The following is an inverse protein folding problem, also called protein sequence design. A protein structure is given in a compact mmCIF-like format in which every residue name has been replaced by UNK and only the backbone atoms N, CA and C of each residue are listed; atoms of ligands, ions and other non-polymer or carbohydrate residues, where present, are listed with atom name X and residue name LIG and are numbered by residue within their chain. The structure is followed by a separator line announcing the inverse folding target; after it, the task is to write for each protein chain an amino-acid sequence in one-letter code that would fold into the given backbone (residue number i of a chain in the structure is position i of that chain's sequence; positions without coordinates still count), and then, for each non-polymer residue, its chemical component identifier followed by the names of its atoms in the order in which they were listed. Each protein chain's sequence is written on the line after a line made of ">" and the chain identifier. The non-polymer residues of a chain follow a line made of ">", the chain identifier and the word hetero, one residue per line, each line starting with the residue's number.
data_IF_310837062939
#
_entry.id   IF_310837062939
#
_cell.length_a   1.000
_cell.length_b   1.000
_cell.length_c   1.000
_cell.angle_alpha   90.00
_cell.angle_beta   90.00
_cell.angle_gamma   90.00
#
_symmetry.space_group_name_H-M   'P 1'
#
loop_
_entity.id
_entity.type
_entity.pdbx_description
1 polymer ?
#
# COMPACT_ATOMS: atom_id res chain seq x y z
N UNK A 1 22.16 -5.91 13.69
CA UNK A 1 20.96 -5.56 14.75
C UNK A 1 19.86 -6.59 14.96
N UNK A 2 19.60 -7.65 14.34
CA UNK A 2 18.28 -8.56 14.10
C UNK A 2 18.51 -8.99 15.73
N UNK A 3 20.46 -9.82 16.06
CA UNK A 3 20.33 -10.52 16.74
C UNK A 3 20.32 -10.12 18.09
N UNK A 4 20.98 -8.56 18.33
CA UNK A 4 20.64 -7.96 19.28
C UNK A 4 19.50 -7.63 19.92
N UNK A 5 18.26 -7.84 18.68
CA UNK A 5 17.27 -7.07 19.12
C UNK A 5 16.25 -8.32 20.03
N UNK A 6 16.75 -9.52 19.27
CA UNK A 6 16.53 -11.10 19.66
C UNK A 6 16.53 -11.67 20.47
N UNK A 7 17.83 -11.33 21.27
CA UNK A 7 18.38 -12.20 22.32
C UNK A 7 19.31 -11.51 23.61
N UNK A 8 19.71 -10.11 23.20
CA UNK A 8 20.08 -9.05 24.25
C UNK A 8 19.44 -8.06 24.66
N UNK A 9 17.83 -7.90 24.02
CA UNK A 9 16.83 -7.00 25.21
C UNK A 9 16.64 -7.50 26.45
N UNK A 10 16.56 -6.29 27.03
CA UNK A 10 15.88 -6.98 28.49
C UNK A 10 14.52 -6.65 28.53
N UNK A 11 13.67 -7.65 29.70
CA UNK A 11 12.27 -7.47 29.94
C UNK A 11 12.05 -5.47 30.22
N UNK A 12 10.80 -5.13 29.78
CA UNK A 12 10.32 -3.99 30.26
C UNK A 12 11.40 -3.09 28.88
N UNK A 13 11.82 -3.11 27.76
CA UNK A 13 12.50 -2.37 26.60
C UNK A 13 10.88 -1.70 25.92
N UNK A 14 11.14 -1.07 24.92
CA UNK A 14 10.49 -0.72 23.88
C UNK A 14 9.99 -1.97 22.75
N UNK A 15 8.67 -1.78 22.57
CA UNK A 15 8.62 -3.18 22.18
C UNK A 15 9.21 -3.22 20.72
N UNK A 16 9.52 -4.52 20.68
CA UNK A 16 9.98 -4.95 18.93
C UNK A 16 8.54 -5.32 18.18
N UNK A 17 8.32 -4.22 17.19
CA UNK A 17 6.91 -3.82 16.20
C UNK A 17 7.82 -4.56 15.20
N UNK A 18 6.92 -5.97 14.40
CA UNK A 18 6.98 -6.48 13.35
C UNK A 18 7.23 -5.82 12.51
N UNK A 19 8.00 -6.38 11.23
CA UNK A 19 8.22 -5.05 10.28
C UNK A 19 6.87 -4.98 9.40
N UNK A 20 6.07 -5.82 9.43
CA UNK A 20 4.68 -5.42 8.99
C UNK A 20 3.50 -5.05 9.55
N UNK A 21 3.85 -4.75 10.74
CA UNK A 21 2.84 -4.23 12.25
C UNK A 21 2.52 -5.40 12.81
N UNK A 22 1.06 -5.25 13.26
CA UNK A 22 0.37 -6.42 13.70
C UNK A 22 -0.96 -6.45 13.50
N UNK A 23 -1.21 -5.68 12.23
CA UNK A 23 -2.60 -5.66 11.94
C UNK A 23 -2.35 -5.69 9.96
N UNK A 24 -1.19 -6.34 9.61
CA UNK A 24 -1.10 -7.03 8.23
C UNK A 24 -0.38 -8.05 8.26
N UNK A 25 -1.01 -9.26 8.61
CA UNK A 25 0.02 -10.54 8.63
C UNK A 25 -0.44 -10.93 6.81
N UNK A 26 -1.23 -10.78 6.65
CA UNK A 26 -2.18 -11.81 5.01
C UNK A 26 -2.53 -10.63 4.14
N UNK A 27 -2.18 -9.21 4.10
CA UNK A 27 -2.96 -8.61 2.87
C UNK A 27 -1.61 -7.63 2.10
N UNK A 28 -1.23 -8.04 0.58
CA UNK A 28 -0.08 -7.29 -0.33
C UNK A 28 -1.20 -6.05 -0.77
N UNK A 29 -2.71 -5.98 -0.33
CA UNK A 29 -3.22 -5.39 -1.59
C UNK A 29 -2.48 -3.90 -1.69
N UNK A 30 -2.43 -3.15 -3.04
CA UNK A 30 -2.11 -2.18 -3.29
C UNK A 30 -3.17 -0.46 -2.90
N UNK A 31 -2.82 0.24 -2.45
CA UNK A 31 -3.79 1.60 -2.61
C UNK A 31 -4.18 1.82 -4.33
N UNK A 32 -3.35 1.54 -5.12
CA UNK A 32 -4.24 1.57 -6.67
C UNK A 32 -5.30 0.47 -6.21
N UNK A 33 -5.08 -0.55 -6.26
CA UNK A 33 -6.02 -1.19 -6.22
C UNK A 33 -7.61 -0.78 -5.51
N UNK A 34 -7.40 -1.10 -3.97
CA UNK A 34 -8.24 -0.12 -3.66
C UNK A 34 -8.91 0.58 -3.91
N UNK A 35 -8.69 1.72 -4.82
CA UNK A 35 -9.08 2.85 -4.94
C UNK A 35 -9.74 2.65 -6.52
N UNK A 36 -9.14 1.75 -6.87
CA UNK A 36 -9.62 0.82 -8.31
C UNK A 36 -11.22 0.52 -7.85
N UNK A 37 -11.31 0.02 -7.34
CA UNK A 37 -12.41 -1.17 -6.63
C UNK A 37 -13.87 -0.54 -6.32
N UNK A 38 -12.90 1.19 -5.12
CA UNK A 38 -14.25 2.02 -4.77
C UNK A 38 -14.43 2.71 -6.03
N UNK A 39 -13.87 2.89 -6.79
CA UNK A 39 -14.46 3.60 -8.70
C UNK A 39 -15.08 2.82 -9.22
N UNK A 40 -14.87 1.16 -9.12
CA UNK A 40 -15.47 0.07 -9.92
C UNK A 40 -16.93 0.14 -9.41
N UNK A 41 -17.04 -0.45 -7.97
CA UNK A 41 -18.33 -0.79 -7.24
C UNK A 41 -19.45 0.53 -7.71
N UNK A 42 -18.79 2.09 -7.27
CA UNK A 42 -19.61 3.22 -7.90
C UNK A 42 -20.22 3.39 -9.01
N UNK A 43 -19.20 2.90 -10.25
CA UNK A 43 -19.48 2.91 -11.82
C UNK A 43 -20.65 1.89 -12.10
N UNK A 44 -20.16 0.66 -11.86
CA UNK A 44 -21.10 -0.86 -12.09
C UNK A 44 -21.96 -0.90 -11.09
N UNK A 45 -22.33 -0.33 -9.98
CA UNK A 45 -23.19 -0.56 -9.07
C UNK A 45 -23.09 -1.99 -8.61
N UNK A 46 -21.70 -2.27 -7.90
CA UNK A 46 -21.82 -3.71 -7.72
C UNK A 46 -20.66 -3.61 -6.41
N UNK A 47 -20.71 -4.79 -5.79
CA UNK A 47 -19.99 -4.48 -4.34
C UNK A 47 -18.66 -5.80 -4.77
N UNK A 48 -17.55 -4.96 -4.30
CA UNK A 48 -15.77 -5.51 -4.90
C UNK A 48 -15.43 -6.03 -3.18
N UNK A 49 -15.70 -6.82 -3.12
CA UNK A 49 -14.93 -7.54 -2.22
C UNK A 49 -13.49 -8.02 -1.76
N UNK A 50 -12.52 -7.35 -1.18
CA UNK A 50 -11.59 -6.76 -0.89
C UNK A 50 -10.54 -7.30 0.37
N UNK A 51 -9.62 -6.90 1.01
CA UNK A 51 -8.90 -7.09 2.15
C UNK A 51 -9.38 -5.99 2.91
N UNK A 52 -10.13 -5.34 2.49
CA UNK A 52 -11.09 -4.18 3.84
C UNK A 52 -12.38 -4.68 4.28
N UNK A 53 -13.01 -5.63 3.43
CA UNK A 53 -14.27 -6.38 3.77
C UNK A 53 -14.03 -7.29 4.42
N UNK A 54 -15.31 -7.34 5.65
CA UNK A 54 -15.53 -8.46 6.83
C UNK A 54 -14.94 -9.69 6.56
N UNK A 55 -14.83 -10.10 5.66
CA UNK A 55 -14.54 -11.56 4.88
C UNK A 55 -12.76 -11.73 4.10
N UNK A 56 -12.53 -10.25 4.44
CA UNK A 56 -10.96 -10.33 3.66
C UNK A 56 -11.29 -10.81 1.91
N UNK A 57 -10.09 -10.63 1.48
CA UNK A 57 -9.69 -10.94 -0.22
C UNK A 57 -10.76 -12.67 -0.09
N UNK A 58 -11.36 -12.72 -1.09
CA UNK A 58 -12.01 -13.95 -1.89
C UNK A 58 -10.53 -15.03 -2.02
N UNK A 59 -10.58 -16.15 -1.68
CA UNK A 59 -9.76 -16.68 -1.68
C UNK A 59 -10.20 -18.15 -2.35
N UNK A 60 -9.44 -18.44 -3.60
CA UNK A 60 -10.14 -19.41 -4.75
C UNK A 60 -8.81 -20.76 -4.37
N UNK A 61 -9.18 -21.85 -3.91
CA UNK A 61 -7.83 -22.77 -3.50
C UNK A 61 -6.71 -22.22 -2.68
N UNK A 62 -5.53 -22.23 -2.99
CA UNK A 62 -4.34 -21.61 -2.43
C UNK A 62 -3.91 -20.10 -2.29
N UNK A 63 -4.68 -19.45 -3.50
CA UNK A 63 -5.09 -18.40 -4.16
C UNK A 63 -5.78 -16.74 -3.49
N UNK A 64 -5.28 -16.04 -3.31
CA UNK A 64 -6.20 -14.94 -3.03
C UNK A 64 -6.13 -13.99 -4.12
N UNK A 65 -7.71 -13.54 -4.69
CA UNK A 65 -7.65 -12.61 -5.62
C UNK A 65 -7.67 -11.38 -4.92
N UNK A 66 -7.48 -10.06 -5.72
CA UNK A 66 -7.14 -9.04 -5.14
C UNK A 66 -8.67 -8.36 -4.83
N UNK A 67 -9.45 -8.44 -5.98
CA UNK A 67 -11.17 -7.94 -5.75
C UNK A 67 -12.15 -9.74 -6.46
N UNK A 68 -13.61 -9.18 -5.41
CA UNK A 68 -14.28 -10.26 -6.02
C UNK A 68 -15.93 -9.67 -6.01
N UNK A 69 -16.08 -9.48 -7.34
CA UNK A 69 -17.46 -8.82 -7.80
C UNK A 69 -18.96 -9.86 -7.20
N UNK A 70 -19.29 -9.81 -6.06
CA UNK A 70 -19.83 -10.63 -5.21
C UNK A 70 -21.19 -11.17 -6.29
N UNK A 71 -22.23 -9.89 -6.47
CA UNK A 71 -23.38 -9.89 -7.24
C UNK A 71 -23.26 -10.85 -8.42
N UNK A 72 -21.86 -10.89 -9.33
CA UNK A 72 -22.04 -11.34 -9.98
C UNK A 72 -20.83 -12.51 -10.57
N UNK A 73 -20.35 -13.19 -8.85
CA UNK A 73 -19.18 -13.98 -9.33
C UNK A 73 -17.83 -14.60 -10.58
N UNK A 74 -17.47 -12.86 -10.11
CA UNK A 74 -16.10 -13.21 -10.89
C UNK A 74 -15.03 -12.71 -10.00
N UNK A 75 -13.56 -13.01 -10.79
CA UNK A 75 -12.79 -11.78 -9.87
C UNK A 75 -11.88 -10.66 -10.87
N UNK A 76 -11.35 -9.85 -9.77
CA UNK A 76 -10.99 -9.18 -10.21
C UNK A 76 -9.45 -9.19 -9.88
N UNK A 77 -8.05 -8.38 -10.85
CA UNK A 77 -6.96 -8.95 -10.56
C UNK A 77 -6.33 -7.15 -11.22
N UNK A 78 -5.96 -6.81 -9.70
CA UNK A 78 -5.28 -5.05 -10.61
C UNK A 78 -3.51 -5.59 -10.24
N UNK A 79 -2.93 -5.66 -11.58
CA UNK A 79 -1.75 -6.19 -11.69
C UNK A 79 -0.85 -4.99 -11.91
N UNK A 80 0.25 -4.82 -10.95
CA UNK A 80 1.48 -3.51 -11.15
C UNK A 80 2.58 -4.27 -12.01
N UNK A 81 2.66 -3.30 -13.20
CA UNK A 81 3.45 -3.55 -13.91
C UNK A 81 4.80 -3.83 -13.88
N UNK A 82 5.45 -3.61 -13.00
CA UNK A 82 6.53 -3.94 -12.51
C UNK A 82 6.82 -5.04 -11.60
N UNK A 83 5.51 -6.03 -11.05
CA UNK A 83 6.08 -7.01 -10.12
C UNK A 83 5.57 -8.21 -10.89
N UNK A 84 4.50 -7.66 -12.20
CA UNK A 84 3.61 -8.76 -12.98
C UNK A 84 4.28 -9.10 -14.02
N UNK A 85 5.41 -8.00 -14.78
CA UNK A 85 5.91 -7.48 -15.53
C UNK A 85 4.69 -7.43 -17.32
N UNK A 86 4.25 -6.52 -17.29
CA UNK A 86 3.88 -6.04 -18.27
C UNK A 86 3.92 -5.96 -19.46
N UNK A 87 3.20 -6.46 -20.33
CA UNK A 87 3.77 -7.40 -21.68
C UNK A 87 3.87 -5.66 -22.71
N UNK A 88 3.20 -4.82 -22.14
CA UNK A 88 3.12 -3.32 -22.71
C UNK A 88 4.11 -2.64 -22.50
N UNK A 89 4.67 -2.43 -21.05
CA UNK A 89 5.52 -1.74 -20.46
C UNK A 89 6.76 -2.28 -20.90
N UNK A 90 7.26 -3.56 -20.41
CA UNK A 90 7.99 -4.04 -20.35
C UNK A 90 8.32 -5.25 -21.62
N UNK A 91 8.48 -5.12 -22.86
CA UNK A 91 8.22 -6.03 -23.72
C UNK A 91 9.12 -7.44 -23.71
N UNK A 92 10.46 -7.19 -23.60
CA UNK A 92 11.42 -8.14 -22.96
C UNK A 92 11.33 -9.14 -22.20
N UNK A 93 11.11 -10.49 -22.48
CA UNK A 93 11.28 -11.50 -21.67
C UNK A 93 12.56 -11.63 -19.79
N UNK A 94 13.43 -10.95 -20.85
CA UNK A 94 15.08 -11.07 -19.93
C UNK A 94 14.87 -10.05 -19.57
N UNK A 95 13.92 -8.72 -18.96
CA UNK A 95 14.20 -7.52 -18.35
C UNK A 95 14.27 -8.05 -17.19
N UNK A 96 15.40 -8.06 -16.17
CA UNK A 96 15.18 -7.79 -14.84
C UNK A 96 14.68 -6.87 -14.00
N UNK A 97 13.34 -7.42 -13.05
CA UNK A 97 12.76 -6.33 -12.93
C UNK A 97 12.94 -6.24 -11.30
N UNK A 98 12.94 -5.29 -10.17
CA UNK A 98 13.67 -4.72 -8.34
C UNK A 98 13.26 -6.18 -8.19
N UNK A 99 12.86 -7.13 -8.32
CA UNK A 99 12.45 -8.46 -7.21
C UNK A 99 13.45 -9.77 -8.15
N UNK A 100 14.27 -9.23 -8.42
CA UNK A 100 15.12 -9.94 -9.29
C UNK A 100 14.94 -11.39 -10.17
N UNK A 101 13.85 -11.16 -10.72
CA UNK A 101 12.99 -11.71 -11.19
C UNK A 101 13.10 -11.30 -13.01
N UNK A 102 12.89 -12.16 -14.31
CA UNK A 102 12.85 -12.00 -15.19
C UNK A 102 11.27 -11.54 -15.48
N UNK A 103 11.10 -10.45 -16.34
CA UNK A 103 9.64 -9.91 -17.08
C UNK A 103 8.96 -11.85 -17.53
N UNK A 104 9.35 -12.19 -18.01
CA UNK A 104 8.87 -13.54 -18.74
C UNK A 104 8.86 -14.84 -17.37
N UNK A 105 9.82 -14.90 -16.52
CA UNK A 105 9.46 -15.28 -15.46
C UNK A 105 8.02 -15.19 -14.68
N UNK A 106 7.88 -13.73 -14.85
CA UNK A 106 6.45 -13.39 -13.57
C UNK A 106 5.38 -13.74 -14.48
N UNK A 107 5.53 -13.29 -15.87
CA UNK A 107 4.20 -13.38 -16.60
C UNK A 107 4.07 -15.25 -16.51
N UNK A 108 4.81 -15.75 -16.96
CA UNK A 108 4.63 -17.29 -16.55
C UNK A 108 4.16 -17.79 -15.15
N UNK A 109 4.46 -17.22 -14.08
CA UNK A 109 4.13 -17.40 -12.93
C UNK A 109 2.42 -17.03 -12.49
N UNK A 110 2.36 -15.90 -13.52
CA UNK A 110 0.85 -15.79 -13.77
C UNK A 110 -0.12 -16.42 -13.81
N UNK A 111 0.48 -16.89 -15.48
CA UNK A 111 0.05 -17.51 -16.19
C UNK A 111 -0.46 -18.63 -15.70
N UNK A 112 0.08 -19.10 -14.66
CA UNK A 112 0.20 -20.72 -13.86
C UNK A 112 -1.01 -20.87 -13.04
N UNK A 113 -0.78 -19.40 -12.27
CA UNK A 113 -2.18 -19.12 -10.79
C UNK A 113 -3.69 -18.80 -11.93
N UNK A 114 -3.24 -18.53 -12.97
CA UNK A 114 -4.53 -17.45 -13.42
C UNK A 114 -5.37 -19.13 -14.12
N UNK A 115 -4.70 -19.79 -14.58
CA UNK A 115 -5.14 -21.52 -15.09
C UNK A 115 -5.51 -21.92 -13.59
N UNK A 116 -4.99 -21.95 -12.70
CA UNK A 116 -5.53 -22.85 -11.90
C UNK A 116 -6.59 -22.13 -11.37
N UNK A 117 -6.88 -20.48 -11.16
CA UNK A 117 -7.77 -19.56 -10.58
C UNK A 117 -9.31 -19.94 -11.55
N UNK A 118 -8.67 -19.66 -12.73
CA UNK A 118 -10.00 -20.03 -13.93
C UNK A 118 -10.61 -21.77 -13.93
N UNK A 119 -9.55 -22.72 -13.50
CA UNK A 119 -10.12 -23.94 -13.56
C UNK A 119 -11.58 -24.02 -12.65
N UNK A 120 -11.63 -23.37 -11.56
CA UNK A 120 -12.24 -23.14 -10.30
C UNK A 120 -13.85 -22.02 -10.47
N UNK A 121 -13.14 -20.94 -11.10
CA UNK A 121 -14.43 -19.84 -11.58
C UNK A 121 -14.49 -19.82 -12.88
N UNK A 122 -15.43 -19.14 -13.67
CA UNK A 122 -15.74 -19.09 -15.16
C UNK A 122 -15.18 -17.43 -15.26
N UNK A 123 -14.65 -16.89 -14.35
CA UNK A 123 -14.29 -15.52 -15.20
C UNK A 123 -12.55 -14.47 -14.45
N UNK A 124 -11.97 -13.91 -14.51
CA UNK A 124 -11.50 -12.86 -13.88
C UNK A 124 -10.93 -12.03 -14.86
N UNK A 125 -11.47 -10.54 -14.60
CA UNK A 125 -10.76 -9.39 -15.02
C UNK A 125 -9.20 -8.92 -15.02
N UNK A 126 -8.87 -8.84 -15.78
CA UNK A 126 -7.45 -8.31 -15.18
C UNK A 126 -6.98 -6.98 -15.85
N UNK A 127 -6.95 -5.82 -14.62
CA UNK A 127 -6.74 -4.50 -15.18
C UNK A 127 -4.76 -4.19 -14.58
N UNK A 128 -4.17 -3.80 -15.79
CA UNK A 128 -2.80 -3.43 -15.48
C UNK A 128 -2.73 -1.96 -14.88
N UNK A 129 -1.77 -1.39 -14.28
CA UNK A 129 -1.28 -0.59 -13.86
C UNK A 129 -1.15 0.95 -14.75
N UNK A 130 -0.94 0.70 -15.84
CA UNK A 130 -0.51 1.16 -16.74
C UNK A 130 -1.93 1.79 -17.59
N UNK A 131 -2.78 0.28 -17.61
CA UNK A 131 -4.06 0.95 -17.86
C UNK A 131 -5.15 1.52 -17.42
N UNK A 132 -4.95 1.26 -15.96
CA UNK A 132 -5.51 2.08 -14.89
C UNK A 132 -5.15 3.44 -14.70
N UNK A 133 -3.95 3.87 -14.88
CA UNK A 133 -3.43 5.08 -15.07
C UNK A 133 -3.95 5.81 -16.32
N UNK A 134 -4.19 5.37 -17.72
CA UNK A 134 -4.55 5.73 -18.88
C UNK A 134 -5.84 6.23 -18.62
N UNK A 135 -6.97 5.05 -18.08
CA UNK A 135 -8.41 5.36 -17.78
C UNK A 135 -7.83 6.74 -16.71
N UNK A 136 -7.51 6.99 -15.74
CA UNK A 136 -7.82 7.95 -15.02
C UNK A 136 -6.88 9.42 -15.45
N UNK A 137 -5.72 9.21 -16.72
CA UNK A 137 -5.74 10.29 -17.67
C UNK A 137 -6.78 10.65 -18.65
N UNK A 138 -7.78 10.08 -18.95
CA UNK A 138 -9.32 10.57 -19.54
C UNK A 138 -10.13 10.30 -18.78
N UNK A 139 -10.44 9.95 -17.31
CA UNK A 139 -11.70 10.02 -16.73
C UNK A 139 -11.66 10.91 -15.91
N UNK A 140 -12.13 12.18 -15.85
CA UNK A 140 -12.59 12.94 -14.72
C UNK A 140 -13.03 12.50 -13.46
N UNK A 141 -13.77 12.06 -13.27
CA UNK A 141 -14.22 11.53 -12.61
C UNK A 141 -14.08 10.44 -11.65
N UNK A 142 -13.49 9.74 -12.64
CA UNK A 142 -12.58 8.22 -12.01
C UNK A 142 -10.98 9.27 -11.36
N UNK A 143 -10.49 10.21 -11.91
CA UNK A 143 -9.75 10.50 -10.88
C UNK A 143 -10.26 11.46 -9.53
N UNK A 144 -11.40 11.84 -10.02
CA UNK A 144 -11.99 12.62 -8.72
C UNK A 144 -12.33 11.99 -7.49
N UNK A 145 -12.84 10.63 -7.73
CA UNK A 145 -12.97 9.18 -6.81
C UNK A 145 -11.51 9.28 -6.23
N UNK A 146 -10.44 8.62 -7.13
CA UNK A 146 -9.03 7.94 -6.59
C UNK A 146 -8.29 9.51 -5.23
N UNK A 147 -8.84 10.57 -5.83
CA UNK A 147 -8.41 11.98 -4.97
C UNK A 147 -8.72 11.94 -3.66
N UNK A 148 -10.59 11.57 -3.93
CA UNK A 148 -11.31 11.73 -2.46
C UNK A 148 -11.48 10.23 -1.86
N UNK A 149 -10.75 9.25 -2.01
CA UNK A 149 -10.17 8.12 -1.18
C UNK A 149 -9.71 8.34 -0.09
N UNK A 150 -10.68 7.73 0.78
CA UNK A 150 -9.84 7.69 2.13
C UNK A 150 -9.34 6.38 2.65
N UNK A 151 -8.20 5.87 2.59
CA UNK A 151 -8.00 4.62 2.82
C UNK A 151 -8.04 4.73 4.47
N UNK A 152 -9.30 3.62 5.06
CA UNK A 152 -9.75 3.68 6.44
C UNK A 152 -9.15 1.72 6.64
N UNK A 153 -8.20 1.52 5.98
CA UNK A 153 -7.56 0.60 6.38
C UNK A 153 -5.85 0.63 7.66
N UNK A 154 -5.39 -0.24 8.44
CA UNK A 154 -4.32 0.32 8.90
C UNK A 154 -3.62 1.26 9.08
N UNK A 155 -3.19 2.07 10.38
CA UNK A 155 -2.66 3.43 10.04
C UNK A 155 -0.88 2.75 9.69
N UNK A 156 -0.67 3.39 8.33
CA UNK A 156 0.94 2.82 8.38
C UNK A 156 2.01 3.20 9.44
N UNK A 157 2.13 3.02 10.39
CA UNK A 157 3.00 3.84 11.06
C UNK A 157 4.31 4.18 10.66
N UNK A 158 4.77 3.87 9.72
CA UNK A 158 6.11 4.05 8.85
C UNK A 158 5.69 5.29 8.42
N UNK A 159 4.42 5.83 7.95
CA UNK A 159 4.36 6.73 7.14
C UNK A 159 4.35 8.18 8.16
N UNK A 160 4.50 7.89 9.31
CA UNK A 160 4.63 9.25 9.91
C UNK A 160 6.16 9.55 10.60
N UNK A 161 6.97 8.85 10.36
CA UNK A 161 8.60 9.06 10.04
C UNK A 161 8.70 9.48 8.70
N UNK A 162 8.00 9.77 7.95
CA UNK A 162 8.10 9.90 6.56
C UNK A 162 7.17 11.41 6.58
N UNK A 163 7.44 12.59 6.99
CA UNK A 163 7.05 14.02 7.34
C UNK A 163 8.01 15.22 7.56
N UNK A 164 8.29 16.00 6.23
CA UNK A 164 8.73 17.18 6.25
C UNK A 164 10.47 16.85 6.24
N UNK A 165 11.26 16.59 5.91
CA UNK A 165 12.57 17.40 5.44
C UNK A 165 12.26 19.03 4.76
N UNK A 166 11.94 19.56 5.88
CA UNK A 166 12.04 21.13 5.89
C UNK A 166 13.43 21.36 5.91
N UNK A 167 14.33 21.06 4.71
CA UNK A 167 15.66 21.63 4.63
C UNK A 167 15.68 23.18 4.51
N UNK A 168 16.91 23.90 4.77
CA UNK A 168 16.67 25.35 4.52
C UNK A 168 17.22 25.75 2.95
N UNK A 169 16.08 26.07 1.78
CA UNK A 169 16.57 26.41 0.51
C UNK A 169 18.12 27.25 0.10
N UNK A 170 18.37 27.69 1.42
CA UNK A 170 19.21 28.95 1.42
C UNK A 170 20.37 29.11 2.75
N UNK A 171 21.19 28.79 2.78
CA UNK A 171 22.15 28.91 3.67
C UNK A 171 22.79 30.20 3.95
N UNK A 172 22.82 31.06 3.05
CA UNK A 172 23.31 32.15 3.58
C UNK A 172 22.28 33.20 2.60
N UNK A 173 21.88 34.34 3.24
CA UNK A 173 21.56 35.52 2.40
C UNK A 173 21.91 36.74 3.26
N UNK A 174 22.42 38.11 2.43
CA UNK A 174 22.59 38.98 2.99
C UNK A 174 21.10 40.05 2.22
N UNK A 175 21.43 40.57 3.47
CA UNK A 175 20.04 41.69 3.53
C UNK A 175 20.06 42.88 2.25
N UNK A 176 19.21 43.32 1.47
CA UNK A 176 19.50 44.33 1.21
C UNK A 176 18.63 45.72 1.50
N UNK A 177 18.87 47.09 1.09
CA UNK A 177 17.93 48.07 1.73
C UNK A 177 16.69 47.94 1.53
N UNK A 178 16.48 48.15 2.78
CA UNK A 178 14.43 47.75 2.85
C UNK A 178 14.58 46.09 2.69
N UNK A 179 14.82 45.00 2.69
CA UNK A 179 14.95 43.89 3.37
C UNK A 179 14.89 43.53 4.65
N UNK A 180 13.52 42.41 4.94
CA UNK A 180 13.64 42.11 6.58
C UNK A 180 13.36 40.59 6.17
N UNK A 181 14.71 39.97 7.71
CA UNK A 181 14.28 38.66 7.64
C UNK A 181 13.50 37.94 8.75
N UNK A 182 12.41 37.60 8.35
CA UNK A 182 11.68 36.97 9.30
C UNK A 182 11.52 35.43 9.58
N UNK A 183 11.91 35.14 10.89
CA UNK A 183 12.04 33.65 11.13
C UNK A 183 10.76 33.28 12.07
N UNK A 184 10.15 32.43 12.03
CA UNK A 184 8.87 31.42 12.63
C UNK A 184 9.45 30.33 13.16
N UNK A 185 9.51 30.45 14.10
CA UNK A 185 9.52 28.83 15.17
C UNK A 185 8.54 28.42 14.98
N UNK A 186 8.77 27.10 14.07
CA UNK A 186 7.46 26.01 14.91
C UNK A 186 8.64 25.07 15.32
N UNK A 187 8.31 24.76 16.98
CA UNK A 187 8.73 23.57 17.40
C UNK A 187 7.84 22.49 17.43
N UNK A 188 8.46 21.62 16.17
CA UNK A 188 7.91 20.37 15.97
C UNK A 188 6.74 19.93 16.63
N UNK A 189 6.10 19.00 17.24
CA UNK A 189 5.64 18.76 18.52
C UNK A 189 6.34 17.50 18.65
N UNK A 190 7.10 16.51 17.18
CA UNK A 190 8.24 15.38 17.54
C UNK A 190 9.14 15.32 18.23
N UNK A 191 9.99 16.77 18.25
CA UNK A 191 11.02 16.67 19.32
C UNK A 191 10.83 16.79 20.85
N UNK A 192 9.80 17.77 21.18
CA UNK A 192 9.00 18.04 22.04
C UNK A 192 8.45 16.62 22.78
N UNK A 193 7.87 16.35 21.94
CA UNK A 193 7.00 14.97 22.96
C UNK A 193 8.24 13.67 23.18
N UNK A 194 9.26 13.71 22.25
CA UNK A 194 10.62 12.83 22.10
C UNK A 194 11.05 13.15 23.59
N UNK A 195 11.21 14.22 23.99
CA UNK A 195 11.68 14.83 25.08
C UNK A 195 11.06 14.40 26.09
N UNK A 196 10.15 14.56 26.22
CA UNK A 196 9.01 15.11 27.48
C UNK A 196 8.23 14.22 28.04
N UNK A 197 8.11 13.26 26.82
CA UNK A 197 7.03 12.03 27.00
C UNK A 197 8.10 10.66 26.99
N UNK A 198 7.10 9.76 28.19
CA UNK A 198 7.90 8.65 28.37
C UNK A 198 7.31 7.75 27.24
N UNK A 199 8.21 7.01 26.79
CA UNK A 199 8.02 5.67 25.76
C UNK A 199 7.19 4.72 25.70
N UNK A 200 6.08 4.01 25.69
CA UNK A 200 5.45 2.72 26.15
C UNK A 200 6.44 1.78 25.86
N UNK A 201 6.43 1.09 27.16
CA UNK A 201 7.64 -0.67 27.46
C UNK A 201 6.74 -1.96 27.38
N UNK A 202 7.35 -2.94 26.98
CA UNK A 202 6.70 -3.94 26.99
C UNK A 202 5.93 -4.04 25.71
N UNK A 203 5.71 -5.55 25.43
CA UNK A 203 5.04 -5.81 23.67
C UNK A 203 3.33 -5.54 23.98
N UNK A 204 2.94 -5.33 23.13
CA UNK A 204 1.40 -4.78 23.29
C UNK A 204 0.76 -6.18 23.42
N UNK A 205 -0.32 -6.52 24.00
CA UNK A 205 -1.45 -7.06 23.69
C UNK A 205 -2.50 -6.55 22.41
N UNK A 206 -2.31 -7.71 21.33
CA UNK A 206 -2.99 -7.06 20.44
C UNK A 206 -4.51 -7.84 20.57
N UNK A 207 -5.26 -6.97 20.43
CA UNK A 207 -6.65 -7.43 20.15
C UNK A 207 -7.32 -7.69 18.75
N UNK A 208 -7.69 -8.47 18.31
CA UNK A 208 -8.37 -8.77 17.20
C UNK A 208 -10.20 -8.57 17.25
N UNK A 209 -10.16 -7.14 16.32
CA UNK A 209 -11.59 -6.84 16.39
C UNK A 209 -12.14 -7.76 15.17
N UNK A 210 -12.68 -8.40 15.19
CA UNK A 210 -13.28 -8.92 14.49
C UNK A 210 -14.57 -7.64 14.01
N UNK A 211 -14.28 -7.06 13.12
CA UNK A 211 -15.97 -6.50 12.85
C UNK A 211 -17.29 -7.18 12.60
N UNK A 212 -18.49 -6.97 13.28
CA UNK A 212 -19.47 -7.56 12.79
C UNK A 212 -20.15 -6.93 11.40
#
# INVERSE_FOLDING_TARGET
>A
MRHFRTNHLKEQHLALVPERGYDKVDGNQSLLALRFFKWYSEKYSVTVQNVNSDGGEKRIGKYQLDGWVVEKNYGIEVNGCVWHGCPKCFPNEYELMPNGKTTGYLREHDKNRMEFILSQIDRVDVYWECEIHQMLAKDREMRQMFYSYIDDGPIDIRSCFYGGRTGPLKLHHEVKDGERISYYDVTSLYPFINVTTAYPVGHPKVHIIIKM
#
